data_IF_767497363035
#
_entry.id   IF_767497363035
#
_cell.length_a   1.000
_cell.length_b   1.000
_cell.length_c   1.000
_cell.angle_alpha   90.00
_cell.angle_beta   90.00
_cell.angle_gamma   90.00
#
_symmetry.space_group_name_H-M   'P 1'
#
loop_
_entity.id
_entity.type
_entity.pdbx_description
1 polymer ?
#
# COMPACT_ATOMS: atom_id res chain seq x y z
N UNK A 1 4.97 21.40 -14.17
CA UNK A 1 5.13 20.14 -14.75
C UNK A 1 3.84 19.54 -15.21
N UNK A 2 3.71 18.32 -16.35
CA UNK A 2 2.87 18.09 -16.43
C UNK A 2 2.38 16.74 -16.40
N UNK A 3 1.98 16.04 -15.57
CA UNK A 3 2.10 14.71 -15.64
C UNK A 3 1.27 13.60 -16.79
N UNK A 4 1.77 12.70 -17.01
CA UNK A 4 0.64 11.69 -18.21
C UNK A 4 -0.32 10.34 -18.21
N UNK A 5 -1.17 10.35 -18.46
CA UNK A 5 -1.62 9.10 -18.20
C UNK A 5 -0.76 7.73 -18.60
N UNK A 6 -1.02 7.10 -17.54
CA UNK A 6 0.02 5.83 -18.04
C UNK A 6 -0.65 4.28 -18.29
N UNK A 7 -1.28 3.83 -19.18
CA UNK A 7 -2.06 2.68 -19.54
C UNK A 7 -0.86 1.45 -19.81
N UNK A 8 -1.14 0.91 -18.77
CA UNK A 8 -0.82 -0.99 -18.82
C UNK A 8 -1.87 -1.65 -19.54
N UNK A 9 -1.73 -2.72 -20.55
CA UNK A 9 -2.53 -3.70 -21.11
C UNK A 9 -1.92 -5.21 -21.59
N UNK A 10 -2.52 -5.87 -20.55
CA UNK A 10 -2.01 -7.39 -20.74
C UNK A 10 -0.91 -7.72 -20.96
N UNK A 11 0.52 -7.01 -20.10
CA UNK A 11 1.44 -6.92 -20.20
C UNK A 11 2.17 -8.19 -19.23
N UNK A 12 2.68 -9.18 -20.04
CA UNK A 12 3.36 -10.32 -19.98
C UNK A 12 4.61 -10.49 -19.72
N UNK A 13 5.34 -10.76 -18.87
CA UNK A 13 7.31 -11.76 -18.74
C UNK A 13 7.39 -12.63 -18.19
N UNK A 14 8.12 -13.17 -18.73
CA UNK A 14 8.57 -14.73 -18.10
C UNK A 14 9.92 -14.97 -18.73
N UNK A 15 10.69 -15.63 -17.52
CA UNK A 15 12.14 -15.36 -17.46
C UNK A 15 12.25 -17.60 -17.42
N UNK A 16 12.80 -18.09 -17.98
CA UNK A 16 13.08 -19.40 -17.86
C UNK A 16 11.89 -20.45 -17.78
N UNK A 17 10.91 -19.90 -17.82
CA UNK A 17 10.22 -20.75 -17.27
C UNK A 17 9.26 -20.20 -16.32
N UNK A 18 9.69 -18.86 -15.31
CA UNK A 18 9.11 -18.36 -14.59
C UNK A 18 8.03 -17.37 -14.90
N UNK A 19 7.04 -17.65 -15.05
CA UNK A 19 6.19 -16.45 -14.98
C UNK A 19 6.18 -14.94 -14.01
N UNK A 20 7.09 -13.77 -14.21
CA UNK A 20 6.90 -12.54 -13.50
C UNK A 20 6.12 -11.76 -13.87
N UNK A 21 5.14 -11.73 -14.58
CA UNK A 21 4.19 -11.00 -15.26
C UNK A 21 3.15 -11.47 -15.85
N UNK A 22 1.98 -11.99 -15.53
CA UNK A 22 0.76 -12.39 -16.02
C UNK A 22 -0.31 -11.39 -16.33
N UNK A 23 -0.47 -10.73 -17.96
CA UNK A 23 -1.23 -10.26 -18.45
C UNK A 23 -2.00 -8.93 -17.71
N UNK A 24 -1.14 -8.28 -16.77
CA UNK A 24 -0.94 -7.01 -16.17
C UNK A 24 -1.76 -5.85 -16.59
N UNK A 25 -2.77 -5.43 -16.73
CA UNK A 25 -3.73 -4.30 -16.48
C UNK A 25 -3.60 -3.14 -16.11
N UNK A 26 -3.16 -2.17 -16.21
CA UNK A 26 -3.03 -1.15 -15.10
C UNK A 26 -4.00 0.68 -15.75
N UNK A 27 -4.35 1.13 -15.26
CA UNK A 27 -4.59 2.69 -15.70
C UNK A 27 -4.72 3.58 -14.87
N UNK A 28 -3.33 4.43 -15.00
CA UNK A 28 -3.01 5.41 -14.20
C UNK A 28 -2.79 6.98 -14.58
N UNK A 29 -3.73 7.45 -13.60
CA UNK A 29 -4.13 8.75 -14.08
C UNK A 29 -3.33 9.99 -14.25
N UNK A 30 -3.14 10.62 -14.93
CA UNK A 30 -1.90 11.65 -15.04
C UNK A 30 -2.43 12.72 -13.72
N UNK A 31 -1.28 13.05 -13.50
CA UNK A 31 -0.35 13.30 -11.89
C UNK A 31 -1.10 12.54 -10.40
N UNK A 32 -1.31 11.37 -10.92
CA UNK A 32 -1.57 10.76 -9.56
C UNK A 32 -0.29 10.04 -8.96
N UNK A 33 -0.07 9.86 -7.80
CA UNK A 33 0.46 9.04 -7.12
C UNK A 33 0.36 7.65 -6.85
N UNK A 34 0.91 6.70 -7.82
CA UNK A 34 0.19 5.48 -7.55
C UNK A 34 1.43 4.56 -7.25
N UNK A 35 0.73 3.34 -6.47
CA UNK A 35 1.88 2.56 -5.60
C UNK A 35 1.44 1.04 -6.39
N UNK A 36 2.87 0.62 -6.70
CA UNK A 36 2.58 -1.13 -6.90
C UNK A 36 2.87 -1.53 -5.41
N UNK A 37 2.42 -2.67 -4.48
CA UNK A 37 2.35 -3.02 -3.65
C UNK A 37 2.69 -4.51 -3.18
N UNK A 38 2.99 -5.20 -3.15
CA UNK A 38 3.22 -6.75 -2.82
C UNK A 38 4.49 -7.51 -2.24
N UNK A 39 4.44 -8.73 -2.03
CA UNK A 39 5.72 -9.23 -1.38
C UNK A 39 6.95 -9.28 -2.62
N UNK A 40 8.17 -9.81 -2.17
CA UNK A 40 9.32 -9.43 -2.76
C UNK A 40 8.96 -10.87 -3.99
N UNK A 41 9.47 -10.58 -5.19
CA UNK A 41 9.35 -11.18 -6.39
C UNK A 41 8.54 -11.48 -7.02
N UNK A 42 7.35 -10.40 -6.41
CA UNK A 42 5.94 -10.62 -7.30
C UNK A 42 5.49 -9.80 -8.67
N UNK A 43 7.10 -9.29 -9.21
CA UNK A 43 6.35 -8.29 -10.12
C UNK A 43 6.98 -7.56 -10.29
N UNK A 44 6.71 -6.87 -9.20
CA UNK A 44 6.71 -5.09 -9.41
C UNK A 44 7.72 -4.15 -10.23
N UNK A 45 8.78 -4.46 -9.91
CA UNK A 45 10.19 -4.37 -9.75
C UNK A 45 10.43 -4.22 -11.71
N UNK A 46 9.89 -5.73 -12.02
CA UNK A 46 9.71 -6.05 -14.01
C UNK A 46 8.88 -4.50 -14.26
N UNK A 47 7.32 -5.00 -13.66
CA UNK A 47 6.54 -3.94 -14.47
C UNK A 47 7.16 -2.58 -14.06
N UNK A 48 7.76 -1.90 -13.50
CA UNK A 48 8.66 -0.82 -13.46
C UNK A 48 9.62 -1.01 -14.66
N UNK A 49 10.58 -1.72 -14.44
CA UNK A 49 11.70 -1.83 -15.58
C UNK A 49 11.03 -1.78 -17.08
N UNK A 50 9.85 -2.37 -17.55
CA UNK A 50 9.32 -2.76 -18.37
C UNK A 50 8.82 -0.79 -19.02
N UNK A 51 8.24 -0.42 -17.86
CA UNK A 51 7.82 0.69 -17.95
C UNK A 51 8.56 1.83 -18.73
N UNK A 52 9.63 1.54 -17.98
CA UNK A 52 10.91 2.23 -17.71
C UNK A 52 12.12 1.72 -18.91
N UNK A 53 11.20 0.56 -20.00
CA UNK A 53 12.41 0.43 -21.17
C UNK A 53 13.50 0.04 -20.86
N UNK A 54 14.00 -0.62 -19.37
CA UNK A 54 15.18 -1.15 -19.24
C UNK A 54 14.92 -2.58 -19.16
N UNK A 55 13.61 -3.66 -19.77
CA UNK A 55 13.67 -4.76 -19.73
C UNK A 55 12.50 -4.62 -20.81
N UNK A 56 12.42 -5.84 -21.61
CA UNK A 56 11.46 -6.08 -23.15
C UNK A 56 10.90 -7.24 -21.91
N UNK A 57 9.06 -6.79 -22.57
CA UNK A 57 8.19 -8.02 -22.35
C UNK A 57 7.76 -8.51 -23.38
N UNK A 58 6.84 -9.67 -23.29
CA UNK A 58 6.76 -10.70 -24.20
C UNK A 58 5.42 -10.62 -25.01
N UNK A 59 3.97 -9.88 -24.52
CA UNK A 59 3.50 -9.57 -24.60
C UNK A 59 2.39 -8.29 -23.87
N UNK A 60 1.63 -7.09 -25.28
CA UNK A 60 0.84 -6.07 -24.14
C UNK A 60 1.42 -5.24 -24.59
N UNK A 61 0.79 -3.99 -24.38
CA UNK A 61 1.13 -2.88 -24.65
C UNK A 61 1.46 -1.95 -23.08
N UNK A 62 2.42 -0.92 -23.14
CA UNK A 62 2.29 0.12 -22.48
C UNK A 62 2.41 1.41 -23.24
N UNK A 63 2.06 2.45 -22.84
CA UNK A 63 1.28 3.84 -23.43
C UNK A 63 1.39 4.91 -22.51
N UNK A 64 1.94 6.10 -23.02
CA UNK A 64 1.87 7.22 -22.35
C UNK A 64 0.80 8.59 -22.76
N UNK A 65 -0.18 8.61 -22.84
CA UNK A 65 -1.16 9.57 -22.86
C UNK A 65 -1.41 9.16 -24.65
N UNK A 66 -1.98 7.55 -24.32
CA UNK A 66 -2.26 7.02 -25.46
C UNK A 66 -1.22 7.07 -26.90
N UNK A 67 -0.06 7.27 -26.29
CA UNK A 67 1.05 7.07 -27.20
C UNK A 67 1.57 5.21 -26.91
N UNK A 68 1.74 4.69 -27.79
CA UNK A 68 2.84 3.60 -27.23
C UNK A 68 4.54 3.60 -27.26
N UNK A 69 4.64 3.05 -26.16
CA UNK A 69 6.68 3.11 -25.64
C UNK A 69 7.31 2.67 -25.37
N UNK A 70 6.84 1.33 -25.78
CA UNK A 70 7.02 -0.01 -25.60
C UNK A 70 8.39 -0.39 -26.66
N UNK A 71 8.31 0.47 -27.78
CA UNK A 71 9.84 0.57 -28.87
C UNK A 71 10.71 2.03 -28.68
N UNK A 72 10.49 2.94 -27.78
CA UNK A 72 11.38 3.89 -27.61
C UNK A 72 12.29 3.12 -26.25
N UNK A 73 13.69 3.59 -26.99
CA UNK A 73 14.81 3.13 -25.72
C UNK A 73 14.27 4.27 -24.45
N UNK A 74 14.54 3.76 -23.18
CA UNK A 74 15.04 4.53 -22.03
C UNK A 74 14.96 5.66 -22.15
N UNK A 75 15.74 6.71 -22.87
CA UNK A 75 16.40 7.59 -23.14
C UNK A 75 15.73 8.51 -23.52
N UNK A 76 14.50 7.97 -24.66
CA UNK A 76 13.12 8.75 -25.65
C UNK A 76 11.64 8.71 -24.87
N UNK A 77 11.58 7.71 -23.59
CA UNK A 77 10.31 7.91 -22.90
C UNK A 77 10.72 9.10 -21.98
N UNK A 78 9.29 9.92 -21.93
CA UNK A 78 8.80 10.70 -20.81
C UNK A 78 9.04 10.46 -19.87
N UNK A 79 10.09 9.36 -18.67
CA UNK A 79 9.39 9.18 -17.74
C UNK A 79 11.49 9.19 -17.16
N UNK A 80 11.08 9.07 -16.38
CA UNK A 80 12.67 8.88 -15.20
C UNK A 80 12.73 8.43 -14.09
N UNK A 81 13.63 7.70 -13.97
CA UNK A 81 13.73 6.41 -12.48
C UNK A 81 14.61 6.31 -11.50
N UNK A 82 14.41 6.79 -10.22
CA UNK A 82 15.21 6.19 -9.42
C UNK A 82 14.84 4.94 -8.63
N UNK A 83 16.55 4.50 -8.68
CA UNK A 83 16.70 2.86 -8.56
C UNK A 83 16.74 3.22 -6.92
N UNK A 84 16.77 1.81 -6.41
CA UNK A 84 17.08 1.34 -4.52
C UNK A 84 18.45 2.16 -4.15
N UNK A 85 19.03 1.45 -4.99
CA UNK A 85 20.75 2.42 -4.76
C UNK A 85 20.46 3.75 -4.99
N UNK A 86 19.69 4.59 -5.20
CA UNK A 86 20.18 6.17 -5.54
C UNK A 86 20.87 6.16 -7.12
N UNK A 87 21.82 5.40 -7.09
CA UNK A 87 22.61 5.11 -8.59
C UNK A 87 23.69 6.67 -8.57
N UNK A 88 23.94 7.43 -7.59
CA UNK A 88 24.40 8.89 -7.82
C UNK A 88 26.46 8.31 -8.06
N UNK A 89 26.93 9.83 -8.85
CA UNK A 89 27.38 9.31 -9.26
C UNK A 89 28.86 9.93 -7.98
N UNK A 90 29.15 8.63 -7.62
CA UNK A 90 30.19 8.95 -6.51
C UNK A 90 31.65 10.08 -6.52
N UNK A 91 32.09 10.37 -7.79
CA UNK A 91 32.71 11.31 -7.99
C UNK A 91 32.57 12.88 -8.63
N UNK A 92 31.17 12.94 -8.35
CA UNK A 92 30.49 14.27 -9.24
C UNK A 92 29.95 14.64 -7.40
N UNK A 93 30.04 16.39 -7.57
CA UNK A 93 29.27 16.87 -6.37
C UNK A 93 27.91 16.85 -6.75
N UNK A 94 26.92 16.75 -5.68
CA UNK A 94 25.66 17.36 -5.52
C UNK A 94 24.96 18.04 -6.76
N UNK A 95 25.58 18.96 -6.61
CA UNK A 95 25.42 20.25 -8.11
C UNK A 95 25.60 19.71 -9.27
N UNK A 96 26.96 18.38 -9.54
CA UNK A 96 27.09 17.98 -11.04
C UNK A 96 26.44 16.85 -10.95
N UNK A 97 26.08 16.54 -10.14
CA UNK A 97 25.09 14.83 -10.52
C UNK A 97 23.50 15.24 -11.18
N UNK A 98 22.95 16.49 -10.41
CA UNK A 98 21.92 17.05 -10.87
C UNK A 98 22.42 17.45 -12.14
N UNK A 99 23.59 18.43 -12.44
CA UNK A 99 23.43 19.44 -13.80
C UNK A 99 23.95 17.79 -14.70
N UNK A 100 24.02 16.87 -14.75
CA UNK A 100 24.37 15.83 -15.45
C UNK A 100 24.10 15.81 -16.92
N UNK A 101 22.74 14.95 -16.60
CA UNK A 101 21.55 15.70 -17.95
C UNK A 101 21.49 16.46 -18.26
N UNK A 102 21.64 17.85 -18.18
CA UNK A 102 21.90 19.20 -18.90
C UNK A 102 22.87 19.12 -19.71
N UNK A 103 23.93 18.93 -19.20
CA UNK A 103 25.12 19.08 -19.61
C UNK A 103 25.60 18.32 -21.14
N UNK A 104 24.48 17.04 -20.93
CA UNK A 104 24.46 15.95 -21.87
C UNK A 104 23.91 16.52 -23.00
N UNK A 105 22.70 17.43 -22.80
CA UNK A 105 21.65 18.37 -23.43
C UNK A 105 22.66 19.69 -23.84
N UNK A 106 23.90 19.79 -23.69
CA UNK A 106 24.77 20.79 -24.52
C UNK A 106 23.69 22.22 -23.92
N UNK A 107 23.32 22.41 -22.51
CA UNK A 107 22.76 23.69 -22.06
C UNK A 107 23.51 24.66 -21.90
N UNK A 108 23.22 25.94 -22.13
CA UNK A 108 23.97 27.02 -21.49
C UNK A 108 24.48 27.05 -20.27
N UNK A 109 25.92 27.50 -19.43
CA UNK A 109 25.85 27.39 -18.43
C UNK A 109 25.15 27.83 -17.28
N UNK A 110 24.64 29.54 -18.03
CA UNK A 110 23.69 30.03 -17.05
C UNK A 110 22.58 29.36 -17.01
N UNK A 111 21.95 28.46 -18.16
CA UNK A 111 20.71 27.97 -17.74
C UNK A 111 21.02 26.35 -17.18
N UNK A 112 22.18 26.02 -16.84
CA UNK A 112 22.32 24.71 -15.69
C UNK A 112 22.35 25.43 -14.44
N UNK A 113 22.68 26.51 -14.14
CA UNK A 113 23.29 27.16 -12.88
C UNK A 113 21.85 27.48 -11.98
N UNK A 114 20.69 28.27 -13.24
CA UNK A 114 19.71 28.06 -12.30
C UNK A 114 18.80 27.21 -12.59
N UNK A 115 18.97 26.46 -13.17
CA UNK A 115 17.68 24.99 -12.99
C UNK A 115 18.61 24.39 -11.75
N UNK A 116 19.63 24.13 -12.20
CA UNK A 116 20.46 22.91 -10.73
C UNK A 116 19.86 24.09 -9.41
N UNK A 117 20.17 25.07 -9.10
CA UNK A 117 19.99 25.27 -7.97
C UNK A 117 18.12 26.08 -7.39
N UNK A 118 17.53 25.94 -8.58
CA UNK A 118 16.03 25.53 -8.31
C UNK A 118 15.24 24.42 -7.70
N UNK A 119 16.19 23.01 -8.82
CA UNK A 119 15.80 21.71 -8.20
C UNK A 119 16.48 21.69 -6.68
N UNK A 120 17.96 22.13 -6.35
CA UNK A 120 17.94 21.74 -5.07
C UNK A 120 17.72 22.33 -4.40
N UNK A 121 17.25 23.93 -4.57
CA UNK A 121 15.79 24.49 -3.76
C UNK A 121 14.83 23.82 -3.35
N UNK A 122 14.04 23.04 -4.17
CA UNK A 122 12.89 22.03 -3.83
C UNK A 122 13.11 21.34 -3.35
N UNK A 123 14.53 20.40 -3.02
CA UNK A 123 15.07 19.18 -2.03
C UNK A 123 15.91 19.75 -1.13
N UNK A 124 15.66 21.15 -0.35
CA UNK A 124 16.32 21.52 0.68
C UNK A 124 17.85 21.33 0.61
N UNK A 125 18.08 21.32 -0.69
CA UNK A 125 19.99 20.76 -0.71
C UNK A 125 21.13 21.89 -0.93
N UNK A 126 20.30 23.40 -1.04
CA UNK A 126 21.48 24.50 -1.71
C UNK A 126 22.65 24.29 -0.90
N UNK A 127 22.84 24.42 0.17
CA UNK A 127 24.15 24.40 1.05
C UNK A 127 25.10 23.37 0.98
N UNK A 128 24.64 21.63 0.41
CA UNK A 128 24.97 21.22 0.04
C UNK A 128 25.77 20.45 -1.21
N UNK A 129 25.81 21.72 -2.04
CA UNK A 129 25.79 21.49 -3.81
C UNK A 129 27.39 21.26 -3.62
N UNK A 130 28.04 21.13 -3.09
CA UNK A 130 29.51 21.20 -3.54
C UNK A 130 30.33 19.93 -2.44
N UNK A 131 29.11 19.21 -2.03
CA UNK A 131 29.59 17.66 -1.26
C UNK A 131 29.64 16.77 -1.97
N UNK A 132 30.24 15.61 -2.21
CA UNK A 132 30.20 14.30 -2.69
C UNK A 132 29.22 13.37 -2.20
N UNK A 133 28.40 12.55 -2.89
CA UNK A 133 27.67 11.59 -2.36
C UNK A 133 28.37 10.60 -1.11
N UNK A 134 29.87 10.27 -1.21
CA UNK A 134 30.01 10.09 0.47
C UNK A 134 29.82 11.18 0.98
N UNK A 135 29.72 12.24 1.46
CA UNK A 135 29.56 13.01 2.36
C UNK A 135 28.30 13.17 3.21
N UNK A 136 27.40 12.44 2.24
CA UNK A 136 25.94 12.91 2.64
C UNK A 136 24.95 11.95 3.40
N UNK A 137 24.16 11.89 3.96
CA UNK A 137 23.24 10.94 4.59
C UNK A 137 22.46 9.97 3.48
N UNK A 138 21.52 9.04 4.39
CA UNK A 138 20.56 8.52 3.36
C UNK A 138 19.63 9.21 2.66
N UNK A 139 18.97 9.69 3.32
CA UNK A 139 17.87 11.23 2.99
C UNK A 139 18.57 11.70 2.14
N UNK A 140 19.43 12.38 2.39
CA UNK A 140 20.22 13.72 1.57
C UNK A 140 20.74 12.98 0.06
N UNK A 141 21.19 11.56 0.08
CA UNK A 141 21.17 11.15 -1.41
C UNK A 141 20.32 10.99 -2.05
N UNK A 142 18.92 10.71 -1.25
CA UNK A 142 17.60 10.78 -1.93
C UNK A 142 17.31 11.55 -2.86
N UNK A 143 17.33 12.56 -1.78
CA UNK A 143 17.23 14.39 -2.21
C UNK A 143 17.78 14.90 -3.77
N UNK A 144 19.31 14.17 -3.30
CA UNK A 144 19.81 14.32 -4.25
C UNK A 144 19.70 13.99 -5.62
N UNK A 145 19.22 12.41 -5.94
CA UNK A 145 18.33 11.68 -6.78
C UNK A 145 16.75 12.16 -7.32
N UNK A 146 16.26 12.05 -6.55
CA UNK A 146 15.02 13.10 -6.97
C UNK A 146 15.33 14.25 -7.59
N UNK A 147 15.86 15.16 -7.11
CA UNK A 147 16.10 16.07 -8.29
C UNK A 147 17.21 15.78 -9.32
N UNK A 148 17.96 14.75 -9.49
CA UNK A 148 18.39 14.49 -10.59
C UNK A 148 17.60 13.89 -11.28
N UNK A 149 16.51 13.12 -10.89
CA UNK A 149 15.41 12.20 -11.84
C UNK A 149 14.58 13.57 -12.51
N UNK A 150 14.00 15.04 -11.52
CA UNK A 150 13.41 15.41 -12.08
C UNK A 150 13.57 16.94 -13.44
N UNK A 151 14.70 16.80 -12.65
CA UNK A 151 15.45 18.59 -13.75
C UNK A 151 15.52 17.80 -15.08
N UNK A 152 15.09 16.61 -15.70
CA UNK A 152 14.54 16.74 -16.98
C UNK A 152 13.35 16.77 -17.53
N UNK A 153 12.79 17.24 -16.76
CA UNK A 153 11.32 17.69 -16.65
C UNK A 153 10.54 16.77 -17.36
N UNK A 154 10.57 15.41 -16.44
CA UNK A 154 10.02 13.98 -16.99
C UNK A 154 8.10 14.30 -16.55
N UNK A 155 7.43 13.70 -17.33
CA UNK A 155 5.63 13.25 -16.93
C UNK A 155 5.30 12.58 -16.19
N UNK A 156 6.45 11.59 -16.09
CA UNK A 156 6.14 10.09 -15.08
C UNK A 156 7.47 9.91 -14.00
N UNK A 157 7.12 10.19 -13.49
CA UNK A 157 8.75 9.75 -12.27
C UNK A 157 8.25 7.61 -12.08
N UNK A 158 9.48 6.99 -11.93
CA UNK A 158 9.49 6.02 -11.52
C UNK A 158 10.19 5.52 -10.48
N UNK A 159 9.67 5.27 -9.17
CA UNK A 159 10.41 4.89 -7.68
C UNK A 159 10.29 3.45 -7.55
N UNK A 160 11.71 2.98 -7.68
CA UNK A 160 11.96 1.52 -7.32
C UNK A 160 12.33 1.13 -5.78
N UNK A 161 11.82 1.42 -4.89
CA UNK A 161 12.16 0.94 -3.62
C UNK A 161 12.58 2.40 -2.67
N UNK A 162 12.37 3.32 -2.71
CA UNK A 162 13.32 4.39 -2.63
C UNK A 162 13.77 5.05 -1.05
N UNK A 163 13.02 4.16 -0.80
CA UNK A 163 13.10 4.50 1.12
C UNK A 163 13.51 3.38 1.89
N UNK A 164 13.79 1.86 1.08
CA UNK A 164 13.79 0.67 1.66
C UNK A 164 15.72 0.31 2.68
N UNK A 165 16.14 1.59 2.09
CA UNK A 165 17.53 1.59 2.77
C UNK A 165 17.44 2.77 4.28
N UNK A 166 16.48 3.58 4.58
CA UNK A 166 16.54 4.53 5.64
C UNK A 166 15.91 3.78 6.95
N UNK A 167 16.03 3.90 7.94
CA UNK A 167 15.68 3.29 9.44
C UNK A 167 14.30 4.01 9.36
N UNK A 168 12.99 3.92 10.14
CA UNK A 168 11.98 4.10 10.33
C UNK A 168 11.60 5.37 10.78
N UNK A 169 12.12 6.50 11.51
CA UNK A 169 11.83 7.42 11.67
C UNK A 169 12.32 8.44 10.38
N UNK A 170 13.40 8.10 9.66
CA UNK A 170 13.75 9.10 8.41
C UNK A 170 13.23 8.77 7.27
N UNK A 171 12.20 7.59 7.19
CA UNK A 171 11.55 6.86 6.09
C UNK A 171 10.18 7.92 6.30
N UNK A 172 9.39 7.87 7.88
CA UNK A 172 8.56 8.50 7.52
C UNK A 172 8.62 9.94 7.22
N UNK A 173 9.64 10.48 7.52
CA UNK A 173 9.56 11.99 7.22
C UNK A 173 9.95 12.57 5.84
N UNK A 174 10.96 10.86 4.81
CA UNK A 174 10.38 10.95 3.71
C UNK A 174 9.52 11.32 2.83
N UNK A 175 8.72 10.34 3.28
CA UNK A 175 7.44 9.90 2.90
C UNK A 175 6.49 11.34 2.79
N UNK A 176 6.38 12.01 4.03
CA UNK A 176 6.27 13.78 4.20
C UNK A 176 6.63 14.60 2.93
N UNK A 177 8.10 14.78 2.52
CA UNK A 177 8.43 15.16 1.79
C UNK A 177 8.80 14.85 0.10
N UNK A 178 8.23 13.34 0.34
CA UNK A 178 7.78 13.28 -1.43
C UNK A 178 6.40 13.29 -1.49
N UNK A 179 5.96 13.32 -1.02
CA UNK A 179 4.23 14.19 -1.04
C UNK A 179 3.78 15.50 -1.22
N UNK A 180 4.69 16.36 -0.26
CA UNK A 180 4.77 17.63 -0.73
C UNK A 180 5.96 17.76 -2.41
N UNK A 181 6.35 17.12 -2.76
CA UNK A 181 7.33 17.48 -3.74
C UNK A 181 6.23 16.80 -4.94
N UNK A 182 5.08 15.94 -4.93
CA UNK A 182 4.31 15.50 -5.50
C UNK A 182 3.76 16.07 -6.16
N UNK A 183 3.06 17.01 -4.87
CA UNK A 183 1.46 18.14 -4.49
C UNK A 183 2.86 19.47 -5.31
N UNK A 184 3.51 19.88 -5.56
CA UNK A 184 4.21 20.94 -5.73
C UNK A 184 4.59 20.79 -7.59
N UNK A 185 4.81 19.58 -8.32
CA UNK A 185 4.84 19.38 -8.90
C UNK A 185 4.20 18.78 -10.18
N UNK A 186 2.95 18.03 -9.75
CA UNK A 186 2.07 17.46 -10.19
C UNK A 186 2.21 16.70 -11.67
N UNK A 187 2.92 15.78 -11.46
CA UNK A 187 3.75 15.15 -12.43
C UNK A 187 3.22 13.33 -12.24
N UNK A 188 2.95 12.55 -12.84
CA UNK A 188 2.58 10.97 -12.52
C UNK A 188 3.30 10.47 -11.71
N UNK A 189 3.27 9.93 -10.47
CA UNK A 189 4.60 8.97 -9.74
C UNK A 189 3.87 7.90 -9.84
N UNK A 190 4.72 6.78 -10.13
CA UNK A 190 4.68 4.93 -10.19
C UNK A 190 5.84 4.73 -9.13
N UNK A 191 5.22 4.30 -8.24
CA UNK A 191 5.93 4.12 -6.39
C UNK A 191 5.71 2.38 -6.31
N UNK A 192 7.44 1.75 -6.25
CA UNK A 192 7.53 -0.12 -5.97
C UNK A 192 7.93 0.71 -4.57
N UNK A 193 6.95 -0.28 -3.89
CA UNK A 193 7.16 -0.50 -2.23
C UNK A 193 6.87 -2.08 -1.79
N UNK A 194 7.30 -2.62 -0.41
CA UNK A 194 6.94 -3.86 0.25
C UNK A 194 6.33 -3.55 1.26
N UNK A 195 6.51 -2.21 2.01
CA UNK A 195 5.81 -1.94 3.25
C UNK A 195 4.56 -1.44 2.86
N UNK A 196 3.50 -1.61 3.20
CA UNK A 196 1.98 -1.46 3.22
C UNK A 196 2.21 0.20 4.00
N UNK A 197 2.63 0.14 5.33
CA UNK A 197 2.55 1.42 5.38
C UNK A 197 2.66 2.58 4.17
N UNK A 198 3.64 2.79 3.85
CA UNK A 198 4.57 3.80 2.93
C UNK A 198 3.20 3.79 2.52
N UNK A 199 2.84 2.49 0.96
CA UNK A 199 1.54 2.97 0.16
C UNK A 199 0.13 3.58 1.09
N UNK A 200 -0.13 2.65 1.76
CA UNK A 200 -1.64 2.92 2.51
C UNK A 200 -1.28 4.69 2.82
N UNK A 201 -0.20 5.24 2.85
CA UNK A 201 0.01 6.84 3.22
C UNK A 201 -0.19 8.18 2.45
N UNK A 202 0.42 7.51 1.66
CA UNK A 202 0.66 8.59 0.14
C UNK A 202 0.10 8.46 -1.13
N UNK A 203 -0.20 7.77 -1.30
CA UNK A 203 -0.71 7.02 -2.82
C UNK A 203 -2.63 7.41 -2.90
N UNK A 204 -2.93 7.88 -3.85
CA UNK A 204 -4.07 7.97 -4.14
C UNK A 204 -4.91 6.81 -4.70
N UNK A 205 -4.18 5.61 -5.53
CA UNK A 205 -4.09 4.45 -5.30
C UNK A 205 -2.91 3.74 -5.19
N UNK A 206 -3.76 2.50 -4.97
CA UNK A 206 -2.51 1.47 -4.42
C UNK A 206 -2.87 -0.36 -5.72
N UNK A 207 -2.34 -0.64 -6.12
CA UNK A 207 -2.49 -2.23 -7.06
C UNK A 207 -1.75 -3.09 -6.06
N UNK A 208 -2.54 -3.72 -5.57
CA UNK A 208 -1.68 -5.50 -5.08
C UNK A 208 -1.45 -5.95 -5.68
N UNK A 209 -0.25 -6.42 -5.86
CA UNK A 209 -0.13 -7.70 -6.64
C UNK A 209 1.19 -9.16 -5.92
N UNK A 210 0.64 -9.83 -6.65
CA UNK A 210 1.22 -11.22 -6.21
C UNK A 210 1.36 -12.18 -6.91
N UNK A 211 2.50 -12.86 -7.40
CA UNK A 211 3.16 -14.22 -8.32
C UNK A 211 2.95 -13.17 -9.69
N UNK A 212 2.78 -12.46 -9.68
CA UNK A 212 3.16 -11.56 -11.62
C UNK A 212 1.15 -11.13 -11.87
N UNK A 213 0.22 -11.23 -11.01
CA UNK A 213 -1.41 -11.19 -11.14
C UNK A 213 -1.12 -9.78 -9.55
N UNK A 214 -2.33 -8.46 -10.64
CA UNK A 214 -2.44 -7.94 -10.01
C UNK A 214 -4.07 -8.32 -9.27
N UNK A 215 -4.21 -8.28 -8.09
CA UNK A 215 -5.12 -8.93 -7.00
C UNK A 215 -5.94 -8.03 -6.91
N UNK A 216 -6.09 -6.41 -6.63
CA UNK A 216 -6.82 -5.45 -6.48
C UNK A 216 -6.35 -3.93 -6.65
N UNK A 217 -6.65 -3.45 -7.42
CA UNK A 217 -6.37 -1.78 -7.50
C UNK A 217 -7.56 -1.06 -6.25
N UNK A 218 -7.35 0.12 -6.12
CA UNK A 218 -8.31 0.81 -5.20
C UNK A 218 -7.65 1.69 -4.52
N UNK A 219 -8.55 2.75 -3.64
CA UNK A 219 -7.95 3.88 -2.96
C UNK A 219 -7.37 3.03 -1.75
N UNK A 220 -5.74 3.64 -0.60
CA UNK A 220 -5.93 2.83 0.16
C UNK A 220 -6.66 2.54 1.46
N UNK A 221 -8.27 3.38 1.26
CA UNK A 221 -9.10 3.08 2.10
C UNK A 221 -10.07 1.71 1.61
N UNK A 222 -10.19 1.74 0.79
CA UNK A 222 -10.61 0.24 -0.27
C UNK A 222 -10.16 -0.93 -0.22
N UNK A 223 -8.74 -0.75 -0.47
CA UNK A 223 -6.92 -1.77 0.00
C UNK A 223 -7.81 -2.69 1.28
N UNK A 224 -7.86 -1.60 2.45
CA UNK A 224 -7.85 -1.70 3.68
C UNK A 224 -9.05 -2.29 4.59
N UNK A 225 -10.38 -1.60 3.89
CA UNK A 225 -11.62 -2.13 4.31
C UNK A 225 -12.05 -2.73 3.67
N UNK A 226 -11.98 -3.36 2.59
CA UNK A 226 -12.33 -3.92 1.43
C UNK A 226 -11.72 -4.52 0.98
N UNK A 227 -11.04 -5.66 1.15
CA UNK A 227 -9.98 -6.40 0.51
C UNK A 227 -10.38 -7.50 -0.46
N UNK A 228 -9.96 -7.77 -1.39
CA UNK A 228 -11.05 -8.45 -2.70
C UNK A 228 -10.91 -10.09 -2.32
N UNK A 229 -9.45 -10.54 -1.71
CA UNK A 229 -9.49 -11.73 -0.99
C UNK A 229 -9.10 -11.85 0.28
N UNK A 230 -8.36 -13.10 0.46
CA UNK A 230 -7.87 -13.59 1.85
C UNK A 230 -6.31 -13.28 1.40
N UNK A 231 -5.55 -13.29 0.25
CA UNK A 231 -4.61 -12.81 0.57
C UNK A 231 -3.81 -11.26 0.76
N UNK A 232 -4.87 -10.42 -0.08
CA UNK A 232 -5.10 -8.84 0.61
C UNK A 232 -5.54 -8.82 1.70
N UNK A 233 -6.45 -9.38 2.65
CA UNK A 233 -6.35 -9.19 3.58
C UNK A 233 -5.52 -9.32 4.67
N UNK A 234 -4.99 -10.24 4.81
CA UNK A 234 -3.68 -10.73 5.36
C UNK A 234 -2.60 -9.96 5.19
N UNK A 235 -2.51 -9.39 3.95
CA UNK A 235 -0.90 -8.82 3.31
C UNK A 235 -1.09 -7.69 3.78
N UNK A 236 -2.14 -6.48 3.76
CA UNK A 236 -2.89 -5.04 4.32
C UNK A 236 -2.87 -5.59 5.89
N UNK A 237 -2.07 -5.05 6.48
CA UNK A 237 -2.07 -5.12 7.98
C UNK A 237 -2.65 -6.35 8.69
N UNK A 238 -2.67 -6.75 9.95
CA UNK A 238 -3.38 -7.67 10.78
C UNK A 238 -4.67 -7.64 10.46
N UNK A 239 -5.17 -9.13 10.30
CA UNK A 239 -7.02 -9.26 10.54
C UNK A 239 -6.95 -11.17 11.25
N UNK A 240 -8.06 -11.09 11.87
CA UNK A 240 -8.65 -12.15 12.30
C UNK A 240 -9.45 -12.94 10.80
N UNK A 241 -9.46 -13.77 10.24
CA UNK A 241 -9.70 -14.62 9.20
C UNK A 241 -10.14 -16.20 9.74
N UNK A 242 -11.22 -15.95 9.01
CA UNK A 242 -12.19 -17.49 9.47
C UNK A 242 -13.27 -18.01 7.69
N UNK A 243 -13.01 -19.39 8.17
CA UNK A 243 -14.14 -19.47 7.05
C UNK A 243 -15.86 -19.45 7.98
N UNK A 244 -16.68 -19.02 7.41
CA UNK A 244 -18.08 -19.42 7.63
C UNK A 244 -18.38 -19.81 6.56
N UNK A 245 -20.08 -20.13 7.18
CA UNK A 245 -21.22 -20.47 6.36
C UNK A 245 -22.82 -19.73 6.28
N UNK A 246 -23.17 -19.01 5.60
CA UNK A 246 -24.46 -18.37 5.64
C UNK A 246 -25.32 -18.75 6.28
N UNK A 247 -26.01 -18.40 7.42
CA UNK A 247 -27.20 -19.43 8.47
C UNK A 247 -28.51 -18.29 7.68
N UNK A 248 -28.18 -16.64 7.97
CA UNK A 248 -29.22 -16.08 7.72
C UNK A 248 -28.86 -14.97 7.04
N UNK A 249 -29.94 -14.20 6.65
CA UNK A 249 -29.59 -12.70 5.04
C UNK A 249 -30.78 -12.22 5.84
N UNK A 250 -30.99 -10.66 6.04
CA UNK A 250 -31.92 -10.25 6.58
C UNK A 250 -31.98 -8.73 5.77
N UNK A 251 -32.50 -8.25 5.00
CA UNK A 251 -32.66 -7.00 4.39
C UNK A 251 -32.55 -6.02 5.45
N UNK A 252 -31.70 -4.95 5.80
CA UNK A 252 -31.63 -3.51 6.95
C UNK A 252 -32.35 -2.58 6.09
N UNK A 253 -33.13 -1.87 7.19
CA UNK A 253 -34.06 -0.22 6.66
C UNK A 253 -32.45 0.64 6.70
N UNK A 254 -31.75 0.83 6.07
CA UNK A 254 -30.74 1.90 5.91
C UNK A 254 -30.89 2.52 4.77
N UNK A 255 -30.48 3.41 4.14
CA UNK A 255 -30.75 4.32 2.72
C UNK A 255 -29.83 3.66 2.04
N UNK A 256 -28.73 2.45 1.99
CA UNK A 256 -28.36 1.73 0.90
C UNK A 256 -29.30 -0.01 0.88
N UNK A 257 -28.81 -0.19 0.07
CA UNK A 257 -29.64 -1.74 -0.19
C UNK A 257 -28.36 -2.91 1.07
N UNK A 258 -28.46 -2.88 1.90
CA UNK A 258 -27.49 -3.28 2.73
C UNK A 258 -28.12 -4.41 3.76
N UNK A 259 -27.53 -5.62 4.02
CA UNK A 259 -27.86 -6.84 4.17
C UNK A 259 -27.15 -6.80 5.39
N UNK A 260 -27.96 -7.58 7.27
CA UNK A 260 -27.43 -8.16 8.08
C UNK A 260 -26.79 -10.01 7.68
N UNK A 261 -26.34 -9.84 7.70
CA UNK A 261 -25.72 -11.58 7.76
C UNK A 261 -25.15 -12.16 8.85
N UNK A 262 -26.23 -13.29 9.02
CA UNK A 262 -25.46 -14.22 10.32
C UNK A 262 -24.93 -15.50 9.56
N UNK A 263 -23.64 -15.62 10.34
CA UNK A 263 -22.63 -16.46 10.32
C UNK A 263 -22.23 -17.54 10.97
N UNK A 264 -22.46 -19.05 10.56
CA UNK A 264 -21.79 -20.10 11.11
C UNK A 264 -20.29 -20.39 10.91
N UNK A 265 -19.08 -20.05 12.16
CA UNK A 265 -18.20 -20.27 11.90
C UNK A 265 -17.11 -21.08 12.95
N UNK A 266 -17.02 -22.46 12.41
CA UNK A 266 -16.66 -23.46 13.04
C UNK A 266 -15.86 -23.38 14.81
N UNK A 267 -14.93 -22.11 14.49
CA UNK A 267 -14.33 -22.38 15.32
C UNK A 267 -14.57 -21.39 16.65
N UNK A 268 -15.63 -20.13 16.01
CA UNK A 268 -16.47 -19.37 16.75
C UNK A 268 -17.72 -19.05 17.36
N UNK A 269 -18.08 -20.21 16.57
CA UNK A 269 -19.98 -19.98 16.77
C UNK A 269 -20.61 -19.01 15.80
N UNK A 270 -21.65 -18.44 16.24
CA UNK A 270 -22.65 -17.62 15.14
C UNK A 270 -21.81 -16.16 15.50
N UNK A 271 -21.71 -15.43 14.36
CA UNK A 271 -21.29 -14.18 14.14
C UNK A 271 -22.18 -13.57 12.79
N UNK A 272 -22.50 -11.97 13.37
CA UNK A 272 -23.22 -11.00 12.51
C UNK A 272 -22.02 -10.21 11.85
N UNK A 273 -22.39 -10.05 10.38
CA UNK A 273 -21.94 -8.98 9.63
C UNK A 273 -22.97 -8.37 9.14
N UNK A 274 -22.24 -7.28 8.51
CA UNK A 274 -23.21 -6.20 7.53
C UNK A 274 -22.31 -6.25 5.93
N UNK A 275 -23.21 -6.57 4.78
CA UNK A 275 -23.02 -6.29 3.62
C UNK A 275 -23.33 -5.87 2.66
N UNK A 276 -23.48 -5.41 1.57
CA UNK A 276 -24.08 -5.42 0.26
C UNK A 276 -24.13 -5.73 -0.78
N UNK A 277 -23.59 -7.07 -0.89
CA UNK A 277 -23.34 -7.57 -1.39
C UNK A 277 -24.40 -8.74 -1.33
N UNK A 278 -24.83 -9.57 -2.49
CA UNK A 278 -26.15 -10.53 -2.26
C UNK A 278 -25.83 -11.83 -2.14
N UNK A 279 -25.54 -12.18 -0.63
CA UNK A 279 -25.43 -13.34 -0.57
C UNK A 279 -26.10 -14.72 -0.10
N UNK A 280 -26.59 -15.70 -0.17
CA UNK A 280 -27.38 -16.95 0.13
C UNK A 280 -27.15 -17.48 1.12
N UNK A 281 -28.22 -18.09 1.82
CA UNK A 281 -28.32 -18.95 3.13
C UNK A 281 -27.62 -20.16 2.29
N UNK A 282 -26.61 -20.59 3.59
CA UNK A 282 -25.86 -22.00 2.98
C UNK A 282 -24.47 -21.80 2.05
N UNK A 283 -24.52 -20.65 1.33
CA UNK A 283 -23.09 -19.99 1.16
C UNK A 283 -21.80 -20.12 2.21
N UNK A 284 -21.04 -20.60 1.12
CA UNK A 284 -19.25 -20.46 1.95
C UNK A 284 -18.74 -19.21 1.99
N UNK A 285 -18.41 -18.57 2.65
CA UNK A 285 -17.50 -17.22 2.98
C UNK A 285 -16.51 -17.36 3.77
N UNK A 286 -15.17 -16.20 3.45
CA UNK A 286 -14.41 -15.88 3.70
C UNK A 286 -14.91 -14.66 5.25
N UNK A 287 -15.03 -14.99 6.17
CA UNK A 287 -15.13 -13.31 6.99
C UNK A 287 -13.86 -12.99 7.88
N UNK A 288 -14.33 -11.41 7.75
CA UNK A 288 -12.43 -11.02 8.39
C UNK A 288 -12.95 -10.22 9.14
N UNK A 289 -12.03 -9.42 10.58
CA UNK A 289 -12.05 -8.60 11.27
C UNK A 289 -10.75 -7.95 11.62
N UNK A 290 -10.71 -6.56 11.64
CA UNK A 290 -9.24 -6.31 11.96
C UNK A 290 -9.59 -5.95 13.72
N UNK A 291 -8.38 -6.18 14.22
CA UNK A 291 -7.89 -6.26 15.38
C UNK A 291 -8.26 -5.24 16.59
N UNK A 292 -7.98 -4.40 15.33
CA UNK A 292 -8.68 -2.49 16.24
C UNK A 292 -9.74 -2.56 16.68
N UNK A 293 -10.33 -3.32 15.26
CA UNK A 293 -11.87 -3.12 15.41
C UNK A 293 -12.74 -3.77 17.07
N UNK A 294 -11.82 -4.40 17.43
CA UNK A 294 -12.60 -5.21 18.76
C UNK A 294 -12.17 -4.89 19.69
N UNK A 295 -12.98 -4.62 20.55
CA UNK A 295 -12.93 -4.15 21.79
C UNK A 295 -12.80 -5.55 22.78
N UNK A 296 -11.83 -4.93 23.77
CA UNK A 296 -11.34 -5.78 24.74
C UNK A 296 -11.82 -5.30 26.13
N UNK A 297 -12.83 -5.73 27.22
CA UNK A 297 -12.91 -5.15 28.93
C UNK A 297 -13.09 -6.65 29.66
N UNK A 298 -12.66 -6.07 30.74
CA UNK A 298 -13.08 -7.27 31.83
C UNK A 298 -13.97 -7.28 32.11
N UNK A 299 -15.33 -6.49 32.11
CA UNK A 299 -16.71 -6.28 32.12
C UNK A 299 -17.54 -6.54 31.00
N UNK A 300 -18.54 -6.95 31.05
CA UNK A 300 -19.88 -7.33 30.13
C UNK A 300 -20.17 -6.39 29.62
N UNK A 301 -19.79 -6.07 28.61
CA UNK A 301 -20.48 -4.74 27.76
C UNK A 301 -22.00 -4.56 27.74
N UNK A 302 -22.62 -3.45 28.48
CA UNK A 302 -23.94 -3.39 28.09
C UNK A 302 -24.45 -2.64 26.99
N UNK A 303 -24.63 -3.66 26.27
CA UNK A 303 -25.35 -2.84 24.69
C UNK A 303 -26.75 -3.29 24.73
N UNK A 304 -27.33 -2.11 24.29
CA UNK A 304 -28.96 -2.46 23.66
C UNK A 304 -29.22 -3.23 22.20
N UNK A 305 -27.89 -3.10 21.72
CA UNK A 305 -28.00 -2.78 20.12
C UNK A 305 -27.40 -4.69 19.91
N UNK A 306 -29.00 -4.90 18.77
CA UNK A 306 -28.90 -6.30 18.58
C UNK A 306 -27.71 -6.63 16.86
N UNK A 307 -26.80 -5.32 16.91
CA UNK A 307 -26.00 -5.92 15.91
C UNK A 307 -24.09 -6.19 16.25
N UNK A 308 -24.19 -6.20 17.50
CA UNK A 308 -23.01 -6.38 18.56
C UNK A 308 -22.68 -7.98 18.55
N UNK A 309 -21.82 -8.51 18.11
CA UNK A 309 -20.71 -9.90 18.23
C UNK A 309 -20.14 -9.90 19.75
N UNK A 310 -20.48 -10.59 20.53
CA UNK A 310 -19.92 -11.12 21.72
C UNK A 310 -19.55 -12.10 22.27
N UNK A 311 -18.36 -12.27 22.71
CA UNK A 311 -17.45 -13.10 22.86
C UNK A 311 -16.24 -13.55 24.67
N UNK A 312 -16.49 -14.25 25.10
CA UNK A 312 -15.61 -14.26 26.14
C UNK A 312 -14.38 -15.31 26.08
N UNK A 313 -13.67 -14.75 26.32
CA UNK A 313 -12.23 -15.36 26.17
C UNK A 313 -11.41 -15.27 27.47
N UNK A 314 -10.14 -16.12 27.52
CA UNK A 314 -9.07 -15.78 28.40
C UNK A 314 -7.59 -15.48 27.65
N UNK A 315 -7.20 -14.14 28.40
CA UNK A 315 -5.85 -13.45 27.49
C UNK A 315 -4.73 -14.85 28.04
N UNK A 316 -4.60 -15.26 26.58
CA UNK A 316 -3.25 -16.32 26.21
C UNK A 316 -1.85 -15.51 26.68
N UNK A 317 -1.72 -14.29 25.76
CA UNK A 317 -0.66 -13.12 25.69
C UNK A 317 -0.87 -11.87 25.37
N UNK A 318 -0.14 -10.90 26.59
CA UNK A 318 -0.46 -9.12 26.14
C UNK A 318 0.80 -8.98 25.57
N UNK A 319 0.80 -8.11 24.66
CA UNK A 319 2.37 -7.86 24.17
C UNK A 319 1.97 -6.20 24.20
N UNK A 320 2.71 -5.47 25.28
CA UNK A 320 2.88 -3.72 25.20
C UNK A 320 3.69 -3.11 24.20
N UNK A 321 3.54 -2.34 23.01
CA UNK A 321 4.41 -1.70 22.76
C UNK A 321 4.21 -0.05 22.52
N UNK A 322 4.30 0.42 23.72
CA UNK A 322 3.92 2.03 24.37
C UNK A 322 2.61 2.24 23.77
N UNK A 323 2.29 3.23 22.57
CA UNK A 323 1.06 3.15 22.05
C UNK A 323 -0.28 2.22 22.23
N UNK A 324 0.30 1.52 22.17
CA UNK A 324 -1.06 -0.25 22.02
C UNK A 324 -0.36 -1.26 22.54
N UNK A 325 -1.49 -2.07 23.10
CA UNK A 325 -1.20 -3.62 23.55
C UNK A 325 -1.96 -4.48 22.42
N UNK A 326 -1.33 -5.23 21.97
CA UNK A 326 -1.37 -6.41 21.08
C UNK A 326 -2.24 -8.00 22.24
N UNK A 327 -3.57 -7.96 22.14
CA UNK A 327 -3.58 -9.41 23.04
C UNK A 327 -4.31 -10.62 21.70
N UNK A 328 -3.52 -11.66 22.48
CA UNK A 328 -4.08 -12.82 22.15
C UNK A 328 -5.18 -13.61 22.78
N UNK A 329 -6.51 -13.76 22.50
CA UNK A 329 -7.70 -14.27 23.32
C UNK A 329 -7.87 -15.50 23.06
N UNK A 330 -7.69 -16.10 23.95
CA UNK A 330 -8.45 -17.93 23.50
C UNK A 330 -9.71 -17.83 23.97
N UNK A 331 -10.67 -18.26 22.91
CA UNK A 331 -12.23 -18.17 23.26
C UNK A 331 -12.98 -19.67 23.28
N UNK A 332 -11.72 -20.47 22.52
CA UNK A 332 -12.08 -21.73 23.12
C UNK A 332 -10.84 -22.40 22.54
N UNK A 333 -10.40 -23.87 23.04
CA UNK A 333 -9.78 -24.70 22.33
C UNK A 333 -8.98 -24.74 20.98
N UNK A 334 -10.05 -23.96 20.12
CA UNK A 334 -9.61 -23.90 18.37
C UNK A 334 -9.70 -22.52 18.31
N UNK A 335 -10.16 -21.68 18.52
CA UNK A 335 -10.53 -20.23 18.12
C UNK A 335 -9.49 -19.64 18.71
N UNK A 336 -8.33 -18.58 18.58
CA UNK A 336 -7.76 -17.41 18.93
C UNK A 336 -7.56 -15.82 18.41
N UNK A 337 -8.40 -14.93 18.92
CA UNK A 337 -8.81 -13.73 18.74
C UNK A 337 -7.80 -12.80 19.14
N UNK A 338 -7.31 -12.24 17.89
CA UNK A 338 -6.12 -10.91 18.06
C UNK A 338 -6.78 -9.58 17.96
N UNK A 339 -6.38 -8.98 18.94
CA UNK A 339 -7.06 -7.38 19.57
C UNK A 339 -5.57 -6.99 19.44
N UNK A 340 -5.88 -5.58 18.92
CA UNK A 340 -5.48 -3.95 19.33
C UNK A 340 -5.97 -3.15 20.03
N UNK A 341 -5.31 -2.84 21.28
CA UNK A 341 -5.86 -1.76 22.31
C UNK A 341 -5.15 -0.62 22.19
N UNK A 342 -5.19 0.65 21.62
CA UNK A 342 -4.33 1.35 21.47
C UNK A 342 -4.45 2.44 23.09
N UNK A 343 -3.67 2.99 23.31
CA UNK A 343 -3.58 3.89 24.30
C UNK A 343 -3.92 5.07 24.41
N UNK A 344 -4.58 6.15 24.29
CA UNK A 344 -4.93 6.97 24.09
C UNK A 344 -5.07 7.89 25.09
N UNK A 345 -5.02 7.61 26.26
CA UNK A 345 -5.21 8.30 27.61
C UNK A 345 -4.45 7.57 28.48
N UNK A 346 -3.75 7.91 29.51
CA UNK A 346 -3.02 7.45 30.32
C UNK A 346 -4.21 7.07 31.54
N UNK A 347 -5.17 8.02 32.08
CA UNK A 347 -6.03 7.76 33.26
C UNK A 347 -7.21 7.57 32.91
N UNK A 348 -8.10 7.06 31.47
CA UNK A 348 -8.87 6.43 31.39
C UNK A 348 -9.26 5.14 30.49
N UNK A 349 -8.14 4.22 30.50
CA UNK A 349 -8.13 3.15 30.05
C UNK A 349 -8.69 1.87 30.76
N UNK A 350 -9.29 2.07 31.72
CA UNK A 350 -9.95 0.75 32.58
C UNK A 350 -8.79 -0.07 33.39
N UNK A 351 -9.11 -0.87 34.46
CA UNK A 351 -8.08 -2.14 34.64
C UNK A 351 -7.31 -2.70 33.89
N UNK A 352 -5.86 -3.02 34.03
CA UNK A 352 -4.68 -3.42 33.42
C UNK A 352 -5.43 -4.71 33.44
N UNK A 353 -5.25 -5.21 32.03
CA UNK A 353 -5.25 -6.55 31.10
C UNK A 353 -4.45 -7.33 31.23
N UNK A 354 -3.95 -8.32 31.87
CA UNK A 354 -3.20 -9.27 32.03
C UNK A 354 -3.39 -10.60 31.50
N UNK A 355 -2.08 -11.25 31.45
CA UNK A 355 -2.48 -12.88 31.27
C UNK A 355 -3.02 -13.38 32.18
N UNK A 356 -3.94 -14.60 31.67
CA UNK A 356 -4.92 -15.54 32.25
C UNK A 356 -5.98 -14.39 32.72
N UNK A 357 -6.64 -13.43 32.41
CA UNK A 357 -7.40 -12.66 32.39
C UNK A 357 -8.79 -13.34 31.59
N UNK A 358 -9.86 -13.07 32.39
CA UNK A 358 -11.21 -13.58 31.68
C UNK A 358 -11.45 -11.98 30.81
N UNK A 359 -12.09 -12.32 29.89
CA UNK A 359 -12.46 -11.06 29.37
C UNK A 359 -13.48 -11.04 28.21
N UNK A 360 -14.64 -10.14 28.22
CA UNK A 360 -15.20 -9.67 26.95
C UNK A 360 -14.74 -9.35 26.14
N UNK A 361 -14.90 -9.96 24.54
CA UNK A 361 -14.86 -9.00 23.44
C UNK A 361 -16.06 -8.55 22.83
N UNK A 362 -15.80 -7.45 21.92
CA UNK A 362 -17.08 -7.06 21.18
C UNK A 362 -16.54 -6.25 20.17
N UNK A 363 -17.52 -6.66 18.71
CA UNK A 363 -17.31 -5.56 17.62
C UNK A 363 -18.82 -5.27 17.13
N UNK A 364 -19.07 -4.15 16.41
CA UNK A 364 -20.07 -4.18 15.43
C UNK A 364 -20.15 -5.48 14.48
N UNK A 365 -21.55 -5.56 13.93
CA UNK A 365 -21.64 -6.15 12.47
C UNK A 365 -20.99 -5.27 11.24
N UNK A 366 -20.82 -4.19 11.43
CA UNK A 366 -20.31 -3.48 10.60
C UNK A 366 -18.92 -3.19 10.37
N UNK A 367 -18.14 -3.68 11.39
CA UNK A 367 -16.71 -3.80 11.44
C UNK A 367 -15.97 -5.32 10.92
N UNK A 368 -16.44 -6.09 10.79
CA UNK A 368 -16.53 -7.31 10.04
C UNK A 368 -16.83 -7.46 8.32
N UNK A 369 -16.04 -7.91 7.67
CA UNK A 369 -16.10 -7.91 6.04
C UNK A 369 -16.03 -9.38 5.31
N UNK A 370 -17.02 -9.57 4.76
CA UNK A 370 -17.27 -11.02 3.98
C UNK A 370 -15.93 -10.66 2.94
N UNK A 371 -14.97 -11.71 2.59
CA UNK A 371 -13.95 -11.51 1.56
C UNK A 371 -15.07 -12.59 0.45
N UNK A 372 -14.63 -11.85 -0.64
CA UNK A 372 -14.92 -12.73 -2.30
C UNK A 372 -16.01 -13.73 -2.15
N UNK A 373 -17.02 -13.59 -2.54
CA UNK A 373 -17.94 -14.81 -2.70
C UNK A 373 -17.34 -16.26 -3.43
N UNK A 374 -17.00 -17.24 -3.24
CA UNK A 374 -16.76 -18.41 -3.20
C UNK A 374 -17.37 -18.87 -4.67
N UNK A 375 -17.40 -18.12 -5.88
CA UNK A 375 -18.08 -18.79 -7.20
C UNK A 375 -18.46 -17.87 -7.68
N UNK A 376 -18.36 -16.51 -8.04
CA UNK A 376 -18.40 -15.49 -9.03
C UNK A 376 -16.99 -15.49 -9.43
N UNK A 377 -16.30 -16.25 -10.50
CA UNK A 377 -15.73 -15.58 -11.83
C UNK A 377 -15.87 -14.68 -12.29
N UNK A 378 -14.79 -13.85 -11.86
CA UNK A 378 -14.79 -12.52 -12.59
C UNK A 378 -15.23 -12.49 -13.85
N UNK A 379 -16.32 -12.28 -14.20
CA UNK A 379 -17.05 -12.04 -15.35
C UNK A 379 -16.57 -11.16 -16.27
N UNK A 380 -16.52 -11.61 -17.26
CA UNK A 380 -15.16 -11.32 -18.76
C UNK A 380 -15.32 -9.60 -18.73
#
# INVERSE_FOLDING_TARGET
MIGSDVAIKGVSKSFGGFKALNKVSLAIKKGEFFSLLGPSGCGKTTLLRIIAGFESHDSGTVAFDNKDVLNLPPNRRPANTIFQSYALFPHLTVFENVAFALRIKKQSTAKINSQVNDYLKLVQLNDHAHKKPGQLSGGQKQRVAIARALINEPSVLLLDEPLSALDAKLRQHMLIELDEIHDKIGITFIYVTHDQQEALSISDHIAVMNQGDVLQVGTPHDIYESPADSFVARFIGETNLYDGKVLNVELMQRPETEYMVELDIAELGRVKVTTVDNVTIGQKVNFTVRPEKIMISTEKPVSSREDINYFQGTVDEPIYSGFQTKFYVKVNDKAMIRIIKQHANYSDEGPDIVWKDSVYLSWSADDGYILGIQGQEAGE
#
